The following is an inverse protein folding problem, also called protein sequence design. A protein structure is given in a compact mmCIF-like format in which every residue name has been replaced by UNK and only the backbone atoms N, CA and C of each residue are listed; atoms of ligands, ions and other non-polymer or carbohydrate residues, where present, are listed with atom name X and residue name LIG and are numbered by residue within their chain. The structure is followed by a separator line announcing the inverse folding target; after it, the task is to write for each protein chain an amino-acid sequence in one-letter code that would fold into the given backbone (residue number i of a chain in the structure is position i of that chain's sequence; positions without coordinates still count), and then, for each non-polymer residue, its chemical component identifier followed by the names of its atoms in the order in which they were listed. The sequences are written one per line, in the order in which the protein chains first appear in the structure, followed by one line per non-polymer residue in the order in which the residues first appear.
data_IF_175754826943
#
_entry.id   IF_175754826943
#
_cell.length_a   1.000
_cell.length_b   1.000
_cell.length_c   1.000
_cell.angle_alpha   90.00
_cell.angle_beta   90.00
_cell.angle_gamma   90.00
#
_symmetry.space_group_name_H-M   'P 1'
#
loop_
_entity.id
_entity.type
_entity.pdbx_description
1 polymer ?
#
# COMPACT_ATOMS: atom_id res chain seq x y z
N UNK A 1 18.59 27.82 10.90
CA UNK A 1 18.06 27.24 9.83
C UNK A 1 18.69 25.99 9.10
N UNK A 2 19.18 25.51 9.93
CA UNK A 2 19.77 24.20 9.60
C UNK A 2 18.89 22.98 10.24
N UNK A 3 18.15 23.74 11.23
CA UNK A 3 16.99 22.64 12.04
C UNK A 3 15.77 21.76 10.57
N UNK A 4 15.59 23.12 9.57
CA UNK A 4 14.12 23.00 9.09
C UNK A 4 14.30 21.95 7.91
N UNK A 5 15.47 22.09 7.53
CA UNK A 5 15.81 20.63 5.94
C UNK A 5 15.90 19.15 6.73
N UNK A 6 16.46 18.92 8.07
CA UNK A 6 17.26 18.23 8.53
C UNK A 6 15.60 17.65 8.92
N UNK A 7 14.76 18.37 9.25
CA UNK A 7 13.38 17.82 9.80
C UNK A 7 12.92 17.27 8.69
N UNK A 8 12.84 18.07 7.65
CA UNK A 8 11.89 17.69 6.26
C UNK A 8 12.40 16.12 5.73
N UNK A 9 13.69 16.08 5.72
CA UNK A 9 14.48 14.72 5.34
C UNK A 9 13.77 13.64 6.64
N UNK A 10 13.98 14.10 7.54
CA UNK A 10 12.99 12.96 8.48
C UNK A 10 11.85 12.74 8.08
N UNK A 11 10.79 13.56 7.26
CA UNK A 11 9.33 13.85 7.64
C UNK A 11 9.10 13.15 6.19
N UNK A 12 9.59 13.36 4.81
CA UNK A 12 9.71 12.73 4.01
C UNK A 12 10.26 10.79 3.93
N UNK A 13 11.43 10.63 4.85
CA UNK A 13 11.30 9.24 5.25
C UNK A 13 10.58 8.58 6.02
N UNK A 14 9.85 9.35 7.05
CA UNK A 14 8.94 8.69 7.68
C UNK A 14 7.43 8.35 6.82
N UNK A 15 7.00 9.19 6.03
CA UNK A 15 6.17 8.92 5.12
C UNK A 15 6.12 8.04 4.12
N UNK A 16 7.73 7.71 3.39
CA UNK A 16 7.65 6.42 2.59
C UNK A 16 7.47 5.12 3.41
N UNK A 17 8.01 5.01 4.54
CA UNK A 17 8.12 4.20 5.70
C UNK A 17 6.56 3.76 5.86
N UNK A 18 5.93 5.16 6.42
CA UNK A 18 4.40 4.73 6.62
C UNK A 18 3.59 4.35 5.24
N UNK A 19 3.92 4.58 4.10
CA UNK A 19 3.38 5.02 2.95
C UNK A 19 3.69 3.65 2.13
N UNK A 20 4.59 2.63 2.44
CA UNK A 20 5.64 2.16 1.18
C UNK A 20 5.73 0.79 1.65
N UNK A 21 6.77 0.92 2.69
CA UNK A 21 6.80 -0.65 3.63
C UNK A 21 5.60 -1.12 4.65
N UNK A 22 5.14 -0.21 5.11
CA UNK A 22 4.42 -0.11 6.36
C UNK A 22 2.98 -1.27 5.56
N UNK A 23 2.35 -0.96 4.43
CA UNK A 23 1.00 -1.83 3.50
C UNK A 23 1.95 -3.08 2.68
N UNK A 24 2.97 -3.17 2.49
CA UNK A 24 3.98 -4.02 2.22
C UNK A 24 3.69 -5.20 2.85
N UNK A 25 4.49 -4.80 4.43
CA UNK A 25 4.49 -5.77 5.59
C UNK A 25 3.39 -5.86 5.90
N UNK A 26 2.17 -5.28 5.95
CA UNK A 26 0.91 -6.08 6.51
C UNK A 26 -0.02 -6.82 5.59
N UNK A 27 1.09 -6.61 4.14
CA UNK A 27 0.01 -7.07 3.08
C UNK A 27 0.56 -9.19 3.52
N UNK A 28 2.33 -9.31 3.57
CA UNK A 28 3.02 -10.23 3.51
C UNK A 28 2.27 -10.55 5.28
N UNK A 29 1.75 -9.96 6.65
CA UNK A 29 1.63 -10.91 7.87
C UNK A 29 0.18 -11.19 7.52
N UNK A 30 -0.34 -10.30 6.69
CA UNK A 30 -1.86 -10.71 6.54
C UNK A 30 -1.79 -12.57 5.74
N UNK A 31 -1.09 -12.44 4.52
CA UNK A 31 -0.54 -13.79 3.57
C UNK A 31 0.03 -14.49 4.63
N UNK A 32 0.79 -14.65 5.72
CA UNK A 32 0.97 -15.67 6.22
C UNK A 32 0.38 -15.89 6.93
N UNK A 33 -0.68 -15.31 7.97
CA UNK A 33 -1.96 -15.56 9.05
C UNK A 33 -2.59 -16.30 7.90
N UNK A 34 -2.99 -15.88 6.59
CA UNK A 34 -4.08 -16.60 5.92
C UNK A 34 -3.06 -18.06 5.39
N UNK A 35 -2.22 -18.17 5.49
CA UNK A 35 -1.52 -19.78 5.17
C UNK A 35 -1.51 -20.63 6.26
N UNK A 36 -1.39 -19.90 7.61
CA UNK A 36 -1.40 -20.76 9.16
C UNK A 36 -2.64 -21.28 9.57
N UNK A 37 -3.78 -20.26 8.77
CA UNK A 37 -5.04 -20.91 8.81
C UNK A 37 -5.94 -21.26 7.40
N UNK A 38 -4.90 -22.48 6.74
CA UNK A 38 -4.91 -23.20 5.16
C UNK A 38 -5.95 -22.32 4.59
N UNK A 39 -6.21 -20.88 4.77
CA UNK A 39 -7.26 -20.71 3.42
C UNK A 39 -7.01 -20.64 2.01
N UNK A 40 -8.19 -21.59 1.40
CA UNK A 40 -8.25 -21.16 0.11
C UNK A 40 -7.75 -20.02 -0.23
N UNK A 41 -7.01 -20.53 -1.75
CA UNK A 41 -5.90 -19.38 -2.36
C UNK A 41 -6.82 -17.68 -2.74
N UNK A 42 -8.04 -18.08 -3.41
CA UNK A 42 -9.51 -17.24 -3.70
C UNK A 42 -9.71 -16.16 -2.25
N UNK A 43 -9.30 -17.19 -1.57
CA UNK A 43 -9.92 -16.07 -0.47
C UNK A 43 -8.67 -15.60 0.63
N UNK A 44 -7.71 -15.58 0.05
CA UNK A 44 -6.45 -14.86 0.25
C UNK A 44 -6.15 -13.40 -1.14
N UNK A 45 -6.45 -13.82 -2.08
CA UNK A 45 -6.93 -13.00 -3.16
C UNK A 45 -7.79 -11.75 -2.42
N UNK A 46 -8.92 -12.24 -1.67
CA UNK A 46 -9.71 -11.05 -1.69
C UNK A 46 -9.40 -10.14 -0.78
N UNK A 47 -8.93 -10.77 0.61
CA UNK A 47 -8.09 -10.35 1.52
C UNK A 47 -6.79 -9.58 1.08
N UNK A 48 -6.27 -9.98 0.11
CA UNK A 48 -5.26 -8.79 -0.57
C UNK A 48 -6.16 -7.41 -1.08
N UNK A 49 -6.64 -7.75 -2.34
CA UNK A 49 -7.67 -6.67 -2.42
C UNK A 49 -8.25 -5.49 -1.69
N UNK A 50 -9.11 -6.34 -0.72
CA UNK A 50 -10.04 -5.12 0.33
C UNK A 50 -8.95 -4.52 1.56
N UNK A 51 -7.44 -5.39 1.58
CA UNK A 51 -6.30 -4.70 1.97
C UNK A 51 -6.15 -3.20 1.32
N UNK A 52 -5.75 -3.27 -0.26
CA UNK A 52 -5.20 -2.94 -1.38
C UNK A 52 -6.00 -1.30 -1.34
N UNK A 53 -7.17 -1.92 -1.42
CA UNK A 53 -8.66 -0.88 -1.55
C UNK A 53 -8.62 0.14 -0.32
N UNK A 54 -8.54 -0.67 1.18
CA UNK A 54 -8.47 0.38 1.88
C UNK A 54 -7.53 1.54 2.27
N UNK A 55 -6.29 0.71 1.80
CA UNK A 55 -4.88 1.66 1.82
C UNK A 55 -4.78 2.27 0.73
N UNK A 56 -5.53 2.50 -0.26
CA UNK A 56 -5.73 3.66 -1.22
C UNK A 56 -6.62 4.71 -0.50
N UNK A 57 -7.51 4.74 -0.16
CA UNK A 57 -8.54 5.20 0.99
C UNK A 57 -7.79 6.19 1.87
N UNK A 58 -6.93 4.99 2.54
CA UNK A 58 -6.29 5.74 3.57
C UNK A 58 -4.86 6.99 2.53
N UNK A 59 -4.65 6.69 1.74
CA UNK A 59 -3.64 7.50 1.06
C UNK A 59 -4.38 8.99 0.72
N UNK A 60 -5.35 8.46 0.30
CA UNK A 60 -6.25 9.60 -0.23
C UNK A 60 -6.92 10.55 0.64
N UNK A 61 -7.03 10.03 1.80
CA UNK A 61 -7.42 10.91 2.98
C UNK A 61 -5.86 12.05 3.76
N UNK A 62 -4.80 11.18 3.45
CA UNK A 62 -3.65 11.26 3.63
C UNK A 62 -3.15 13.12 2.52
N UNK A 63 -3.36 12.88 1.63
CA UNK A 63 -3.15 13.67 0.62
C UNK A 63 -4.04 14.73 0.72
N UNK A 64 -4.92 14.97 1.48
CA UNK A 64 -5.68 15.73 1.52
C UNK A 64 -5.62 16.54 3.27
N UNK A 65 -4.86 16.16 3.90
CA UNK A 65 -4.46 16.40 5.29
C UNK A 65 -3.06 17.02 5.16
N UNK A 66 -1.99 16.49 4.39
CA UNK A 66 -0.82 17.08 4.22
C UNK A 66 -0.69 18.25 3.25
N UNK A 67 0.60 18.97 3.41
CA UNK A 67 1.12 20.38 2.38
C UNK A 67 1.28 19.85 1.00
N UNK A 68 0.85 20.77 -0.07
CA UNK A 68 0.62 20.82 -1.58
C UNK A 68 2.54 19.75 -1.79
N UNK A 69 3.56 20.40 -1.31
CA UNK A 69 4.57 19.76 -1.58
C UNK A 69 4.73 18.25 -1.49
N UNK A 70 4.24 17.69 -0.71
CA UNK A 70 4.53 16.00 -0.23
C UNK A 70 3.28 15.13 -1.28
N UNK A 71 2.48 16.17 -1.69
CA UNK A 71 1.33 14.98 -3.03
C UNK A 71 2.08 14.92 -4.11
N UNK A 72 3.18 15.07 -4.74
CA UNK A 72 3.89 14.80 -6.02
C UNK A 72 4.12 13.03 -5.31
N UNK A 73 5.35 12.61 -4.03
CA UNK A 73 5.27 11.92 -3.74
C UNK A 73 4.15 11.08 -3.34
N UNK A 74 3.50 11.08 -2.72
CA UNK A 74 1.70 10.28 -2.65
C UNK A 74 1.68 9.97 -4.07
N UNK A 75 1.25 10.82 -4.84
CA UNK A 75 0.83 10.36 -6.32
C UNK A 75 1.80 9.47 -7.05
N UNK A 76 3.41 9.42 -6.92
CA UNK A 76 4.31 8.71 -7.35
C UNK A 76 3.27 6.99 -6.38
N UNK A 77 3.48 7.18 -5.56
CA UNK A 77 3.23 5.86 -4.49
C UNK A 77 2.15 5.47 -5.10
N UNK A 78 0.69 6.31 -4.94
CA UNK A 78 -0.22 5.94 -5.40
C UNK A 78 -0.29 4.99 -6.80
N UNK A 79 0.35 5.44 -7.87
CA UNK A 79 0.80 4.83 -9.17
C UNK A 79 1.21 3.70 -8.66
N UNK A 80 2.03 3.39 -8.13
CA UNK A 80 3.10 2.02 -7.96
C UNK A 80 1.89 1.36 -7.22
N UNK A 81 1.08 2.12 -6.31
CA UNK A 81 -0.47 1.07 -5.47
C UNK A 81 -0.98 0.42 -6.57
N UNK A 82 -1.45 0.94 -7.28
CA UNK A 82 -2.35 0.74 -8.29
C UNK A 82 -1.51 -0.41 -9.72
N UNK A 83 -0.87 0.15 -9.98
CA UNK A 83 -0.37 -1.26 -10.82
C UNK A 83 0.65 -2.85 -10.10
N UNK A 84 0.72 -2.52 -8.80
CA UNK A 84 0.30 -3.46 -7.58
C UNK A 84 -0.90 -4.16 -7.61
N UNK A 85 -2.48 -3.45 -7.74
CA UNK A 85 -3.49 -3.45 -7.53
C UNK A 85 -4.02 -4.96 -9.01
N UNK A 86 -3.45 -3.89 -10.20
CA UNK A 86 -3.70 -4.68 -11.53
C UNK A 86 -3.00 -6.00 -11.43
N UNK A 87 -1.83 -6.26 -11.11
CA UNK A 87 -1.16 -7.75 -11.09
C UNK A 87 -1.99 -8.21 -10.04
N UNK A 88 -2.79 -8.08 -9.21
CA UNK A 88 -3.36 -8.78 -8.19
C UNK A 88 -4.50 -9.46 -8.68
N UNK A 89 -5.29 -8.61 -9.36
CA UNK A 89 -6.33 -8.55 -10.31
C UNK A 89 -6.44 -10.00 -11.44
N UNK A 90 -5.04 -9.43 -12.22
CA UNK A 90 -5.18 -10.17 -13.41
C UNK A 90 -4.57 -11.91 -12.70
N UNK A 91 -3.64 -12.15 -11.91
CA UNK A 91 -3.74 -13.28 -11.14
C UNK A 91 -4.95 -13.80 -10.49
N UNK A 92 -5.80 -13.02 -10.19
CA UNK A 92 -7.07 -13.45 -9.93
C UNK A 92 -7.81 -14.15 -10.74
N UNK A 93 -8.48 -13.39 -12.01
CA UNK A 93 -8.76 -13.98 -13.39
C UNK A 93 -8.28 -15.34 -13.77
N UNK A 94 -7.05 -15.21 -13.91
CA UNK A 94 -6.23 -16.45 -14.42
C UNK A 94 -6.94 -17.42 -13.09
N UNK A 95 -6.57 -17.68 -11.86
CA UNK A 95 -7.05 -19.01 -11.06
C UNK A 95 -8.34 -19.04 -10.99
N UNK A 96 -9.12 -18.05 -11.23
CA UNK A 96 -10.71 -18.49 -11.53
C UNK A 96 -11.43 -19.07 -13.50
N UNK A 97 -10.39 -18.89 -13.88
CA UNK A 97 -10.82 -19.63 -15.19
C UNK A 97 -10.18 -21.35 -15.48
N UNK A 98 -8.68 -20.97 -14.43
CA UNK A 98 -8.88 -22.43 -14.47
C UNK A 98 -9.15 -23.51 -13.40
#
# INVERSE_FOLDING_TARGET
MTGLFGDLKYIIFLLTISAIIFPILSLLVINIILDENKKKLITRIFYNLSFIALFLIFQQNLMRCLPRYFVSILVIESLITIILLIFAIIKLIKLWCN
#
